data_IF_379654775401
#
_entry.id   IF_379654775401
#
_cell.length_a   1.000
_cell.length_b   1.000
_cell.length_c   1.000
_cell.angle_alpha   90.00
_cell.angle_beta   90.00
_cell.angle_gamma   90.00
#
_symmetry.space_group_name_H-M   'P 1'
#
loop_
_entity.id
_entity.type
_entity.pdbx_description
1 polymer ?
#
# COMPACT_ATOMS: atom_id res chain seq x y z
N UNK A 1 -32.50 0.83 -2.73
CA UNK A 1 -32.21 -0.61 -3.21
C UNK A 1 -30.51 -0.97 -2.28
N UNK A 2 -30.83 -1.32 -1.61
CA UNK A 2 -28.94 -1.73 -0.58
C UNK A 2 -29.83 -3.46 -0.88
N UNK A 3 -28.88 -4.16 -1.86
CA UNK A 3 -29.11 -5.42 -2.15
C UNK A 3 -28.12 -6.28 -2.34
N UNK A 4 -26.51 -5.87 -2.66
CA UNK A 4 -25.39 -6.48 -2.21
C UNK A 4 -24.44 -6.18 -0.94
N UNK A 5 -23.90 -7.13 -0.57
CA UNK A 5 -22.71 -7.26 0.15
C UNK A 5 -21.91 -5.94 -0.33
N UNK A 6 -21.40 -4.99 0.08
CA UNK A 6 -20.68 -4.09 -0.34
C UNK A 6 -19.31 -4.40 -0.23
N UNK A 7 -18.10 -5.24 -0.32
CA UNK A 7 -16.68 -5.45 0.07
C UNK A 7 -15.96 -4.63 -0.19
N UNK A 8 -16.65 -3.07 -0.35
CA UNK A 8 -15.53 -2.10 -0.20
C UNK A 8 -15.28 -1.58 1.38
N UNK A 9 -15.88 -1.99 2.04
CA UNK A 9 -15.19 -1.10 3.83
C UNK A 9 -14.09 -2.19 3.79
N UNK A 10 -14.45 -3.88 3.71
CA UNK A 10 -13.30 -4.88 4.24
C UNK A 10 -12.26 -4.19 3.05
N UNK A 11 -11.92 -3.92 2.02
CA UNK A 11 -10.80 -3.43 0.69
C UNK A 11 -10.20 -2.20 0.98
N UNK A 12 -10.86 -1.07 1.97
CA UNK A 12 -10.79 0.03 2.72
C UNK A 12 -9.78 -0.67 3.92
N UNK A 13 -10.33 -1.18 4.48
CA UNK A 13 -9.44 -1.45 5.65
C UNK A 13 -8.06 -2.86 5.21
N UNK A 14 -7.89 -3.70 4.33
CA UNK A 14 -6.97 -3.99 3.51
C UNK A 14 -6.08 -3.01 3.32
N UNK A 15 -6.96 -2.12 2.20
CA UNK A 15 -5.55 -0.92 2.55
C UNK A 15 -4.76 0.20 3.48
N UNK A 16 -5.58 0.30 4.12
CA UNK A 16 -5.78 0.64 5.48
C UNK A 16 -4.27 -0.11 6.27
N UNK A 17 -4.29 -1.07 6.34
CA UNK A 17 -3.79 -2.18 7.10
C UNK A 17 -2.41 -2.12 6.09
N UNK A 18 -2.32 -2.29 4.66
CA UNK A 18 -1.25 -2.59 4.04
C UNK A 18 -0.43 -1.30 3.58
N UNK A 19 -0.97 -0.17 3.61
CA UNK A 19 -0.50 1.36 3.80
C UNK A 19 0.69 1.19 5.06
N UNK A 20 -0.05 1.08 6.06
CA UNK A 20 1.04 0.89 7.64
C UNK A 20 2.15 0.42 7.84
N UNK A 21 1.44 -0.73 6.92
CA UNK A 21 2.51 -1.82 6.51
C UNK A 21 3.74 -1.56 5.77
N UNK A 22 3.51 -0.77 4.86
CA UNK A 22 4.44 -0.27 3.61
C UNK A 22 5.20 1.27 4.38
N UNK A 23 4.73 1.55 5.13
CA UNK A 23 5.48 2.91 5.99
C UNK A 23 6.16 2.12 6.94
N UNK A 24 6.11 1.27 7.80
CA UNK A 24 7.20 0.48 8.41
C UNK A 24 8.00 -0.58 7.33
N UNK A 25 7.65 -1.12 6.49
CA UNK A 25 8.94 -1.00 5.21
C UNK A 25 9.92 -0.42 4.87
N UNK A 26 8.90 0.90 4.52
CA UNK A 26 10.06 2.19 4.44
C UNK A 26 10.95 2.49 5.27
N UNK A 27 10.68 2.61 7.27
CA UNK A 27 11.24 2.19 8.31
C UNK A 27 12.23 1.74 8.07
N UNK A 28 12.18 0.27 7.71
CA UNK A 28 12.85 -1.09 7.73
C UNK A 28 14.02 -0.94 6.90
N UNK A 29 13.94 -0.41 5.30
CA UNK A 29 15.21 0.17 4.17
C UNK A 29 15.48 1.13 4.41
N UNK A 30 15.00 2.10 5.22
CA UNK A 30 15.68 3.54 4.99
C UNK A 30 16.14 3.98 6.21
N UNK A 31 16.72 2.87 7.58
CA UNK A 31 16.89 3.17 8.96
C UNK A 31 18.40 3.22 8.45
N UNK A 32 19.02 4.09 9.29
CA UNK A 32 20.94 4.35 9.18
C UNK A 32 21.29 2.88 10.18
N UNK A 33 22.12 2.35 9.27
CA UNK A 33 22.67 1.02 10.20
C UNK A 33 23.23 1.86 10.95
N UNK A 34 23.46 1.59 12.49
CA UNK A 34 24.15 1.97 13.64
C UNK A 34 25.95 1.44 13.33
N UNK A 35 26.53 2.03 13.08
CA UNK A 35 27.94 1.82 13.45
C UNK A 35 28.48 1.28 14.30
N UNK A 36 28.61 0.53 15.05
CA UNK A 36 29.36 -0.29 16.10
C UNK A 36 30.83 0.05 16.42
N UNK A 37 31.59 0.34 17.24
CA UNK A 37 33.04 0.18 17.49
C UNK A 37 33.87 -0.95 16.43
N UNK A 38 34.65 -0.23 16.59
CA UNK A 38 35.71 -1.30 15.67
C UNK A 38 35.66 -2.29 15.87
N UNK A 39 35.76 -3.26 15.75
CA UNK A 39 35.85 -4.91 15.99
C UNK A 39 37.14 -5.14 16.31
N UNK A 40 37.01 -6.22 17.21
CA UNK A 40 38.73 -6.92 17.30
C UNK A 40 39.20 -7.95 16.23
N UNK A 41 40.87 -7.93 16.29
CA UNK A 41 40.96 -8.71 15.14
C UNK A 41 40.32 -10.15 14.39
N UNK A 42 39.71 -10.89 15.83
CA UNK A 42 39.10 -11.64 15.89
C UNK A 42 37.72 -11.95 15.59
N UNK A 43 37.09 -10.54 15.95
CA UNK A 43 35.88 -10.60 15.64
C UNK A 43 35.68 -10.06 14.24
N UNK A 44 36.73 -9.46 13.47
CA UNK A 44 36.11 -9.15 12.06
C UNK A 44 36.33 -10.46 11.30
N UNK A 45 37.82 -11.51 11.15
CA UNK A 45 37.26 -12.83 10.69
C UNK A 45 36.16 -13.51 10.60
N UNK A 46 35.46 -13.36 12.14
CA UNK A 46 34.03 -14.00 12.70
C UNK A 46 33.36 -13.44 11.85
N UNK A 47 33.30 -11.85 11.88
CA UNK A 47 32.36 -11.31 10.74
C UNK A 47 32.43 -11.32 9.16
N UNK A 48 33.62 -11.90 8.56
CA UNK A 48 33.48 -11.68 7.96
C UNK A 48 33.17 -12.77 7.05
N UNK A 49 32.91 -13.92 7.73
CA UNK A 49 32.21 -15.43 7.75
C UNK A 49 30.91 -15.44 7.71
N UNK A 50 30.28 -14.37 8.19
CA UNK A 50 29.22 -14.08 9.09
C UNK A 50 28.08 -13.35 8.12
N UNK A 51 29.22 -12.20 8.15
CA UNK A 51 28.66 -11.25 6.57
C UNK A 51 28.74 -11.75 5.40
N UNK A 52 29.35 -12.14 5.10
CA UNK A 52 29.38 -13.33 4.04
C UNK A 52 27.67 -13.51 3.89
N UNK A 53 27.44 -14.42 5.12
CA UNK A 53 26.16 -15.61 5.00
C UNK A 53 25.20 -14.46 5.48
N UNK A 54 25.16 -13.07 6.27
CA UNK A 54 24.05 -12.55 6.20
C UNK A 54 23.50 -11.50 5.17
N UNK A 55 24.41 -11.17 4.11
CA UNK A 55 24.74 -10.12 2.62
C UNK A 55 23.62 -11.44 1.83
N UNK A 56 23.45 -12.51 1.93
CA UNK A 56 22.92 -13.13 0.87
C UNK A 56 21.72 -13.81 1.66
N UNK A 57 21.44 -13.43 2.83
CA UNK A 57 20.00 -13.87 3.58
C UNK A 57 19.05 -12.59 3.76
N UNK A 58 17.89 -12.17 3.11
CA UNK A 58 17.36 -11.05 2.61
C UNK A 58 16.55 -11.55 4.44
N UNK A 59 16.60 -10.40 5.32
CA UNK A 59 16.26 -10.74 6.78
C UNK A 59 15.07 -11.09 7.16
N UNK A 60 14.47 -12.06 7.97
CA UNK A 60 13.38 -12.86 8.05
C UNK A 60 12.22 -11.89 8.17
N UNK A 61 11.94 -10.54 8.15
CA UNK A 61 10.92 -9.91 8.80
C UNK A 61 10.89 -9.28 6.89
N UNK A 62 12.10 -8.66 5.93
CA UNK A 62 11.81 -8.74 4.64
C UNK A 62 11.02 -9.89 4.07
N UNK A 63 11.33 -10.54 4.41
CA UNK A 63 10.51 -11.76 3.91
C UNK A 63 9.57 -12.31 4.01
N UNK A 64 8.98 -12.13 5.40
CA UNK A 64 7.69 -12.32 5.35
C UNK A 64 6.75 -11.01 4.88
N UNK A 65 7.23 -9.65 5.33
CA UNK A 65 6.67 -8.40 4.08
C UNK A 65 6.63 -8.99 2.95
N UNK A 66 7.49 -9.60 2.22
CA UNK A 66 7.34 -10.16 0.52
C UNK A 66 6.17 -10.86 1.02
N UNK A 67 5.97 -11.87 1.17
CA UNK A 67 4.52 -12.83 0.95
C UNK A 67 3.47 -12.11 1.46
N UNK A 68 3.33 -11.52 2.21
CA UNK A 68 2.64 -10.28 2.79
C UNK A 68 1.84 -10.05 1.46
N UNK A 69 2.61 -8.63 1.12
CA UNK A 69 2.42 -8.21 -0.14
C UNK A 69 2.01 -8.79 -1.21
N UNK A 70 2.63 -10.35 -1.37
CA UNK A 70 2.22 -10.95 -2.54
C UNK A 70 0.98 -11.48 -2.28
N UNK A 71 0.71 -12.06 -0.89
CA UNK A 71 -0.49 -12.20 -0.67
C UNK A 71 -2.15 -11.27 -0.93
N UNK A 72 -1.70 -10.24 -0.18
CA UNK A 72 -2.42 -9.50 -0.33
C UNK A 72 -2.90 -8.50 -1.72
N UNK A 73 -1.53 -8.69 -2.69
CA UNK A 73 -1.57 -7.77 -4.18
C UNK A 73 -2.48 -9.35 -4.93
N UNK A 74 -2.30 -10.15 -4.63
CA UNK A 74 -2.91 -11.93 -5.69
C UNK A 74 -4.38 -10.89 -5.25
N UNK A 75 -4.54 -10.84 -4.07
CA UNK A 75 -6.07 -10.74 -3.55
C UNK A 75 -6.56 -10.05 -4.07
N UNK A 76 -6.28 -8.76 -4.26
CA UNK A 76 -6.45 -7.43 -4.70
C UNK A 76 -6.82 -7.48 -6.24
N UNK A 77 -5.71 -7.52 -7.13
CA UNK A 77 -5.55 -7.56 -8.39
C UNK A 77 -6.92 -8.94 -8.91
N UNK A 78 -6.51 -9.51 -8.52
CA UNK A 78 -8.23 -10.73 -8.62
C UNK A 78 -9.40 -10.62 -8.32
N UNK A 79 -9.80 -10.05 -6.88
CA UNK A 79 -11.01 -9.06 -6.74
C UNK A 79 -11.36 -7.55 -7.53
N UNK A 80 -10.15 -7.35 -7.88
CA UNK A 80 -10.41 -5.94 -8.61
C UNK A 80 -10.74 -6.01 -10.24
N UNK A 81 -10.03 -6.80 -10.87
CA UNK A 81 -10.30 -7.29 -12.31
C UNK A 81 -12.33 -8.20 -11.89
N UNK A 82 -12.25 -9.09 -10.81
CA UNK A 82 -13.81 -9.71 -10.97
C UNK A 82 -15.12 -8.33 -10.73
N UNK A 83 -14.12 -7.14 -9.99
CA UNK A 83 -15.17 -6.50 -9.71
C UNK A 83 -15.41 -5.59 -10.86
N UNK A 84 -14.74 -5.35 -11.85
CA UNK A 84 -14.54 -4.57 -13.09
C UNK A 84 -15.41 -5.71 -14.01
N UNK A 85 -15.24 -6.80 -13.90
CA UNK A 85 -15.86 -7.81 -15.11
C UNK A 85 -17.42 -7.63 -14.33
N UNK A 86 -18.02 -7.68 -13.02
CA UNK A 86 -18.84 -8.14 -12.99
C UNK A 86 -19.91 -7.67 -11.64
N UNK A 87 -19.77 -6.42 -11.50
CA UNK A 87 -20.26 -5.30 -10.44
C UNK A 87 -21.04 -4.24 -11.80
N UNK A 88 -21.88 -4.54 -11.24
CA UNK A 88 -22.91 -3.61 -11.62
C UNK A 88 -23.36 -2.11 -11.18
N UNK A 89 -22.05 -1.25 -10.66
CA UNK A 89 -22.29 -0.06 -9.99
C UNK A 89 -22.77 0.50 -11.17
N UNK A 90 -24.27 1.11 -11.20
CA UNK A 90 -24.42 2.56 -12.20
C UNK A 90 -23.49 3.27 -11.84
N UNK A 91 -22.99 4.00 -13.24
CA UNK A 91 -22.40 5.23 -13.16
C UNK A 91 -20.51 5.22 -12.96
N UNK A 92 -19.49 6.23 -13.01
CA UNK A 92 -18.37 6.12 -12.86
C UNK A 92 -17.70 5.71 -11.80
N UNK A 93 -18.69 4.84 -10.68
CA UNK A 93 -18.69 4.83 -9.50
C UNK A 93 -17.22 3.21 -9.51
N UNK A 94 -18.01 2.30 -9.98
CA UNK A 94 -17.15 1.29 -10.86
C UNK A 94 -15.53 2.14 -11.01
N UNK A 95 -15.23 2.66 -11.56
CA UNK A 95 -14.25 3.43 -12.61
C UNK A 95 -13.07 3.59 -11.25
N UNK A 96 -13.64 4.57 -10.28
CA UNK A 96 -12.90 5.40 -9.32
C UNK A 96 -12.92 4.27 -8.42
N UNK A 97 -13.32 2.89 -8.19
CA UNK A 97 -13.60 1.94 -6.77
C UNK A 97 -12.42 0.50 -7.77
N UNK A 98 -12.82 -0.11 -8.52
CA UNK A 98 -12.11 -1.21 -8.87
C UNK A 98 -11.30 -1.26 -10.15
N UNK A 99 -10.54 -0.20 -10.59
CA UNK A 99 -9.66 0.31 -11.25
C UNK A 99 -8.68 0.22 -9.81
N UNK A 100 -8.84 1.80 -9.10
CA UNK A 100 -7.69 1.60 -8.25
C UNK A 100 -6.97 0.55 -7.03
N UNK A 101 -8.30 -0.68 -7.11
CA UNK A 101 -7.89 -1.93 -6.32
C UNK A 101 -7.10 -3.09 -7.16
N UNK A 102 -7.35 -2.88 -8.35
CA UNK A 102 -7.06 -3.99 -9.02
C UNK A 102 -5.31 -3.20 -9.27
N UNK A 103 -5.08 -2.20 -9.60
CA UNK A 103 -3.77 -1.06 -9.52
C UNK A 103 -2.99 -1.54 -8.55
N UNK A 104 -3.61 -1.14 -7.19
CA UNK A 104 -2.83 -1.71 -5.96
C UNK A 104 -2.59 -2.85 -6.04
N UNK A 105 -3.39 -4.54 -6.09
CA UNK A 105 -3.18 -5.05 -6.07
C UNK A 105 -1.57 -5.44 -6.97
N UNK A 106 -1.74 -4.74 -8.18
CA UNK A 106 -0.33 -4.67 -9.16
C UNK A 106 1.26 -4.40 -8.89
N UNK A 107 0.62 -2.87 -7.74
CA UNK A 107 1.39 -2.79 -7.04
C UNK A 107 2.32 -3.16 -5.75
N UNK A 108 1.33 -3.90 -5.35
CA UNK A 108 1.71 -5.11 -4.07
C UNK A 108 2.40 -6.08 -4.80
N UNK A 109 1.99 -6.59 -5.76
CA UNK A 109 2.57 -7.62 -6.52
C UNK A 109 4.00 -7.78 -6.60
N UNK A 110 4.06 -5.84 -7.36
CA UNK A 110 5.87 -5.89 -7.87
C UNK A 110 6.60 -5.01 -6.23
N UNK A 111 6.27 -5.07 -5.01
CA UNK A 111 6.62 -4.39 -4.41
C UNK A 111 7.25 -5.62 -3.80
N UNK A 112 6.28 -6.85 -3.56
CA UNK A 112 6.24 -7.98 -3.15
C UNK A 112 7.53 -8.82 -3.45
N UNK A 113 7.35 -8.76 -4.88
CA UNK A 113 8.08 -9.39 -5.73
C UNK A 113 9.91 -9.09 -5.55
N UNK A 114 9.73 -7.58 -5.67
CA UNK A 114 11.30 -6.74 -5.42
C UNK A 114 12.01 -7.25 -4.37
N UNK A 115 10.76 -7.05 -3.07
CA UNK A 115 11.23 -7.93 -2.15
C UNK A 115 11.70 -8.90 -1.79
N UNK A 116 11.14 -9.99 -2.42
CA UNK A 116 11.65 -11.16 -2.13
C UNK A 116 12.78 -11.55 -3.16
N UNK A 117 12.85 -11.03 -4.55
CA UNK A 117 13.86 -11.54 -5.35
C UNK A 117 15.08 -10.46 -5.15
N UNK A 118 14.83 -9.31 -4.53
CA UNK A 118 16.23 -8.16 -4.46
C UNK A 118 16.19 -7.55 -3.46
N UNK A 119 15.34 -7.99 -2.46
CA UNK A 119 16.10 -7.43 -1.37
C UNK A 119 15.55 -5.97 -1.02
N UNK A 120 15.15 -5.14 -2.23
CA UNK A 120 15.33 -3.54 -2.63
C UNK A 120 14.05 -3.05 -3.17
N UNK A 121 14.04 -1.69 -3.07
CA UNK A 121 12.96 -1.46 -4.01
C UNK A 121 13.28 -0.18 -5.05
N UNK A 122 14.61 -0.62 -5.04
CA UNK A 122 15.68 0.28 -6.26
C UNK A 122 15.16 0.46 -7.28
N UNK A 123 14.92 -1.05 -8.15
CA UNK A 123 14.85 -1.33 -9.86
C UNK A 123 12.86 -0.89 -9.68
N UNK A 124 12.32 -1.59 -8.25
CA UNK A 124 10.63 -1.43 -8.97
C UNK A 124 10.09 0.24 -8.07
N UNK A 125 11.04 0.76 -7.47
CA UNK A 125 10.59 2.34 -7.20
C UNK A 125 10.05 3.01 -8.63
N UNK A 126 10.47 2.87 -9.87
CA UNK A 126 10.77 3.45 -11.33
C UNK A 126 9.24 3.33 -11.50
N UNK A 127 9.00 1.73 -12.07
CA UNK A 127 7.39 1.37 -12.34
C UNK A 127 6.33 1.47 -11.21
N UNK A 128 6.72 1.53 -10.08
CA UNK A 128 5.74 2.23 -9.14
C UNK A 128 5.39 3.73 -9.26
N UNK A 129 6.51 4.74 -9.46
CA UNK A 129 6.48 6.05 -9.38
C UNK A 129 5.04 5.77 -10.22
N UNK A 130 5.08 5.77 -12.12
CA UNK A 130 4.03 5.51 -12.80
C UNK A 130 2.96 4.70 -12.52
N UNK A 131 2.74 3.89 -12.04
CA UNK A 131 1.40 3.28 -11.32
C UNK A 131 1.05 4.67 -10.08
N UNK A 132 1.81 5.62 -9.66
CA UNK A 132 1.23 6.72 -8.40
C UNK A 132 0.43 7.09 -8.98
N UNK A 133 0.54 7.91 -10.68
CA UNK A 133 -0.18 8.94 -10.67
C UNK A 133 -1.66 8.33 -11.37
N UNK A 134 -2.09 7.32 -11.18
CA UNK A 134 -3.19 7.01 -11.70
C UNK A 134 -4.19 7.25 -10.73
N UNK A 135 -3.99 6.92 -9.18
CA UNK A 135 -4.44 7.55 -8.45
C UNK A 135 -4.96 8.90 -7.93
N UNK A 136 -3.98 9.67 -8.27
CA UNK A 136 -3.92 11.25 -8.31
C UNK A 136 -5.02 11.49 -9.11
N UNK A 137 -5.02 11.17 -10.19
CA UNK A 137 -6.13 11.58 -11.43
C UNK A 137 -7.31 11.08 -10.94
N UNK A 138 -7.69 10.04 -10.50
CA UNK A 138 -8.77 9.62 -9.78
C UNK A 138 -9.29 10.50 -8.31
N UNK A 139 -8.23 10.93 -7.59
CA UNK A 139 -8.47 11.97 -6.49
C UNK A 139 -9.14 13.17 -7.21
N UNK A 140 -8.68 13.99 -7.91
CA UNK A 140 -8.93 14.79 -8.76
C UNK A 140 -10.38 14.44 -9.36
N UNK A 141 -10.95 13.31 -10.12
CA UNK A 141 -12.28 13.13 -10.62
C UNK A 141 -13.13 13.37 -9.01
N UNK A 142 -12.70 12.73 -8.18
CA UNK A 142 -14.08 12.36 -7.12
C UNK A 142 -13.72 13.53 -6.49
N UNK A 143 -12.96 14.46 -6.54
CA UNK A 143 -13.18 15.83 -5.87
C UNK A 143 -14.21 16.85 -6.88
N UNK A 144 -13.72 16.71 -8.23
CA UNK A 144 -14.05 17.85 -9.21
C UNK A 144 -15.75 17.28 -9.39
N UNK A 145 -15.91 15.86 -9.52
CA UNK A 145 -17.48 15.15 -9.71
C UNK A 145 -18.44 15.35 -8.25
N UNK A 146 -17.68 15.28 -7.23
CA UNK A 146 -18.32 14.88 -6.03
C UNK A 146 -18.45 13.26 -5.78
N UNK A 147 -18.42 12.35 -6.16
CA UNK A 147 -18.29 11.24 -6.59
C UNK A 147 -18.63 10.72 -5.11
N UNK A 148 -18.10 11.45 -3.79
CA UNK A 148 -18.44 10.52 -2.53
C UNK A 148 -19.43 10.98 -1.19
N UNK A 149 -20.20 10.88 -0.31
CA UNK A 149 -20.67 11.58 0.81
C UNK A 149 -19.30 12.56 1.51
N UNK A 150 -18.55 12.43 1.31
CA UNK A 150 -17.02 13.00 1.66
C UNK A 150 -16.09 13.22 0.43
N UNK A 151 -16.06 13.79 -0.22
CA UNK A 151 -15.06 13.83 -1.47
C UNK A 151 -13.37 14.52 -1.29
N UNK A 152 -13.37 15.54 -0.18
CA UNK A 152 -12.17 16.01 0.13
C UNK A 152 -11.43 14.60 1.00
N UNK A 153 -12.45 14.28 1.75
CA UNK A 153 -11.43 12.69 2.45
C UNK A 153 -10.53 11.97 1.23
N UNK A 154 -11.90 11.44 0.67
CA UNK A 154 -11.96 10.14 -0.31
C UNK A 154 -10.90 10.80 -1.31
N UNK A 155 -10.69 12.36 -1.97
CA UNK A 155 -9.47 12.66 -2.86
C UNK A 155 -8.58 12.42 -2.03
N UNK A 156 -8.35 12.68 -0.90
CA UNK A 156 -7.04 12.58 -0.01
C UNK A 156 -6.24 11.74 -0.14
N UNK A 157 -7.08 10.53 0.24
CA UNK A 157 -6.59 8.72 0.40
C UNK A 157 -6.20 8.76 -0.61
N UNK A 158 -6.64 9.23 -1.94
CA UNK A 158 -6.00 8.65 -3.48
C UNK A 158 -4.84 9.47 -3.90
N UNK A 159 -5.21 10.91 -3.38
CA UNK A 159 -3.71 11.48 -4.10
C UNK A 159 -3.03 11.01 -3.01
N UNK A 160 -2.75 10.99 -1.88
CA UNK A 160 -1.27 10.54 -1.19
C UNK A 160 -1.25 9.23 -1.44
N UNK A 161 -2.03 8.13 -1.23
CA UNK A 161 -1.78 6.80 -1.87
C UNK A 161 -1.22 6.84 -3.12
N UNK A 162 -1.43 8.05 -4.13
CA UNK A 162 -0.38 8.06 -5.03
C UNK A 162 0.69 8.75 -5.09
N UNK A 163 0.71 9.24 -4.50
CA UNK A 163 2.12 10.36 -4.33
C UNK A 163 2.97 9.69 -3.41
N UNK A 164 2.79 8.11 -2.41
CA UNK A 164 3.79 7.76 -1.60
C UNK A 164 4.66 6.65 -2.80
N UNK A 165 4.24 6.40 -3.58
CA UNK A 165 5.14 5.38 -4.88
C UNK A 165 5.77 6.16 -5.96
N UNK A 166 4.98 7.42 -6.17
CA UNK A 166 5.56 8.83 -6.77
C UNK A 166 6.63 9.21 -6.68
N UNK A 167 6.78 9.37 -5.15
CA UNK A 167 7.89 9.77 -4.31
C UNK A 167 9.37 8.45 -4.18
N UNK A 168 8.69 7.59 -4.59
CA UNK A 168 9.80 6.28 -3.85
C UNK A 168 10.85 5.96 -4.89
N UNK A 169 11.48 6.35 -5.98
CA UNK A 169 12.67 7.07 -7.00
C UNK A 169 13.95 7.67 -5.47
N UNK A 170 12.88 8.95 -5.25
CA UNK A 170 13.89 9.46 -4.54
C UNK A 170 14.37 9.39 -3.25
N UNK A 171 13.42 8.22 -2.41
CA UNK A 171 13.51 7.17 -1.51
C UNK A 171 14.62 6.16 -2.13
N UNK A 172 14.69 5.55 -3.00
CA UNK A 172 15.55 4.27 -3.02
C UNK A 172 16.59 4.34 -4.08
N UNK A 173 16.51 5.47 -4.57
CA UNK A 173 17.78 5.45 -6.25
C UNK A 173 18.84 6.81 -5.38
N UNK A 174 19.09 6.89 -4.44
CA UNK A 174 19.79 8.12 -4.10
C UNK A 174 20.83 7.35 -3.46
N UNK A 175 20.88 5.89 -3.23
CA UNK A 175 22.31 5.13 -2.82
C UNK A 175 22.53 5.87 -1.00
N UNK A 176 21.88 5.54 -0.03
CA UNK A 176 21.84 5.89 0.64
C UNK A 176 22.46 7.40 1.66
N UNK A 177 21.73 8.55 0.45
CA UNK A 177 22.28 9.82 0.92
C UNK A 177 21.19 9.78 1.99
N UNK A 178 21.66 11.12 2.45
CA UNK A 178 20.83 12.33 3.39
C UNK A 178 19.42 12.37 2.77
N UNK A 179 19.36 12.71 1.27
CA UNK A 179 18.08 12.95 0.60
C UNK A 179 17.23 11.60 1.15
N UNK A 180 17.61 10.82 0.54
CA UNK A 180 16.73 9.09 0.24
C UNK A 180 16.47 9.17 2.02
N UNK A 181 17.05 9.13 2.72
CA UNK A 181 16.48 9.18 4.37
C UNK A 181 15.38 10.18 4.59
N UNK A 182 15.54 11.64 4.34
CA UNK A 182 14.54 12.19 4.60
C UNK A 182 13.53 11.77 3.86
N UNK A 183 13.18 11.38 2.92
CA UNK A 183 12.43 10.97 1.29
C UNK A 183 11.63 10.37 2.18
N UNK A 184 12.24 9.56 2.71
CA UNK A 184 12.15 8.04 3.66
C UNK A 184 10.84 8.59 4.97
N UNK A 185 11.72 9.38 5.34
CA UNK A 185 10.10 9.91 6.01
C UNK A 185 9.16 10.72 5.91
N UNK A 186 9.22 11.30 4.72
CA UNK A 186 7.96 11.92 4.31
C UNK A 186 7.27 10.93 3.61
N UNK A 187 7.60 10.42 2.86
CA UNK A 187 6.42 8.70 1.96
C UNK A 187 6.02 8.25 3.72
N UNK A 188 6.99 7.98 4.68
CA UNK A 188 6.07 6.94 5.44
C UNK A 188 5.42 7.72 6.27
N UNK A 189 4.97 8.98 6.49
CA UNK A 189 4.45 9.98 6.95
C UNK A 189 2.97 9.64 5.99
N UNK A 190 3.33 10.26 4.64
CA UNK A 190 1.97 10.02 3.78
C UNK A 190 1.49 8.58 3.34
N UNK A 191 1.89 8.03 3.81
CA UNK A 191 1.40 5.84 3.99
C UNK A 191 0.62 5.91 5.42
N UNK A 192 1.59 6.70 6.27
CA UNK A 192 0.75 6.77 7.87
C UNK A 192 -0.68 7.52 7.48
N UNK A 193 -0.49 8.43 6.76
CA UNK A 193 -1.77 9.83 6.72
C UNK A 193 -2.65 9.03 5.49
N UNK A 194 -2.56 8.48 4.71
CA UNK A 194 -3.24 7.42 3.85
C UNK A 194 -4.26 6.21 4.58
N UNK A 195 -3.13 5.93 4.95
CA UNK A 195 -3.79 4.90 5.71
C UNK A 195 -4.96 4.22 7.16
N UNK A 196 -4.46 5.54 7.62
CA UNK A 196 -5.81 6.24 8.91
C UNK A 196 -6.65 6.45 7.50
N UNK A 197 -6.69 7.38 6.93
CA UNK A 197 -7.66 7.62 6.15
C UNK A 197 -8.50 6.52 5.50
N UNK A 198 -7.91 5.56 4.99
CA UNK A 198 -8.62 4.36 4.57
C UNK A 198 -9.42 3.39 5.74
N UNK A 199 -8.55 3.87 6.90
CA UNK A 199 -9.58 2.89 8.21
C UNK A 199 -10.80 4.19 8.55
N UNK A 200 -10.51 5.45 8.39
CA UNK A 200 -11.50 6.06 9.19
C UNK A 200 -12.86 5.82 7.85
N UNK A 201 -12.79 5.81 6.50
CA UNK A 201 -13.91 5.72 5.69
C UNK A 201 -13.98 4.45 5.67
N UNK A 202 -13.06 3.53 5.90
CA UNK A 202 -13.71 1.73 5.92
C UNK A 202 -14.71 1.45 7.06
N UNK A 203 -13.66 1.69 8.21
CA UNK A 203 -14.85 1.06 9.34
C UNK A 203 -15.98 2.06 9.54
N UNK A 204 -16.10 3.31 9.40
CA UNK A 204 -17.12 4.31 8.94
C UNK A 204 -18.45 3.33 8.03
N UNK A 205 -17.49 3.28 7.16
CA UNK A 205 -18.34 1.99 5.85
C UNK A 205 -19.19 1.31 6.25
N UNK A 206 -18.32 0.45 7.42
CA UNK A 206 -18.95 -1.05 8.31
C UNK A 206 -20.01 -1.09 8.90
N UNK A 207 -19.66 0.04 9.50
CA UNK A 207 -20.99 0.19 10.72
C UNK A 207 -22.44 1.21 10.55
N UNK A 208 -21.88 1.70 8.68
CA UNK A 208 -23.04 2.41 8.44
C UNK A 208 -24.17 1.11 7.47
N UNK A 209 -23.54 0.33 6.50
CA UNK A 209 -24.21 -0.48 5.64
C UNK A 209 -24.57 -1.52 6.72
N UNK A 210 -24.00 -2.00 8.54
CA UNK A 210 -24.38 -2.86 9.20
C UNK A 210 -26.07 -2.10 9.92
N UNK A 211 -26.05 -1.13 9.97
CA UNK A 211 -27.31 -0.03 10.48
C UNK A 211 -28.41 -0.41 9.57
N UNK A 212 -27.70 -0.07 8.29
CA UNK A 212 -28.88 -0.23 6.92
C UNK A 212 -29.30 -2.09 7.45
N UNK A 213 -28.38 -2.78 7.17
CA UNK A 213 -28.98 -4.09 7.19
C UNK A 213 -29.82 -4.45 8.09
N UNK A 214 -29.30 -4.12 9.70
CA UNK A 214 -30.12 -4.59 11.06
C UNK A 214 -31.31 -4.21 10.38
N UNK A 215 -32.06 -3.22 9.11
CA UNK A 215 -33.81 -2.95 9.19
C UNK A 215 -33.86 -3.56 7.97
N UNK A 216 -33.23 -4.38 7.43
CA UNK A 216 -33.23 -5.09 5.97
C UNK A 216 -34.43 -6.49 6.37
N UNK A 217 -35.48 -6.34 6.02
CA UNK A 217 -36.44 -7.71 5.98
C UNK A 217 -36.21 -8.31 4.54
N UNK A 218 -35.91 -9.83 4.42
CA UNK A 218 -36.22 -10.52 2.90
C UNK A 218 -37.69 -10.51 3.09
N UNK A 219 -37.90 -10.14 1.65
CA UNK A 219 -39.10 -10.05 0.75
C UNK A 219 -40.55 -11.23 1.18
N UNK A 220 -40.17 -12.07 2.50
CA UNK A 220 -41.01 -13.18 2.80
C UNK A 220 -40.97 -12.23 4.36
N UNK A 221 -42.54 -11.75 4.53
CA UNK A 221 -42.89 -11.63 6.04
C UNK A 221 -43.69 -10.29 5.92
#
# INVERSE_FOLDING_TARGET
MALFMDPLDIFLMILGATLLSTAYTVWLTTRPIKEEDPPSEQAIARSEVTTRRSATECPATIKALSFYYMGVGAFALATGIWGLATWPLPSSYNIVLMDPWALFGVAALIVGLALYFAGSLNAASIPLAFLGIIPIVYGVDIIKYHLTTEPSLAAALYILTGLAPLLSPLVYMTNGRSMGRYMGYVVMVILILAGLIAYIIGVGATFEHTAGWVKWTPWYG
#
